data_IF_294311122216
#
_entry.id   IF_294311122216
#
_cell.length_a   1.000
_cell.length_b   1.000
_cell.length_c   1.000
_cell.angle_alpha   90.00
_cell.angle_beta   90.00
_cell.angle_gamma   90.00
#
_symmetry.space_group_name_H-M   'P 1'
#
loop_
_entity.id
_entity.type
_entity.pdbx_description
1 polymer ?
#
# COMPACT_ATOMS: atom_id res chain seq x y z
N UNK A 1 -11.92 -2.37 24.05
CA UNK A 1 -10.69 -1.37 24.23
C UNK A 1 -10.32 -0.76 22.85
N UNK A 2 -11.07 0.17 22.86
CA UNK A 2 -10.69 1.15 21.89
C UNK A 2 -9.55 1.87 21.11
N UNK A 3 -8.68 0.61 20.42
CA UNK A 3 -7.35 1.39 20.21
C UNK A 3 -7.46 2.55 18.71
N UNK A 4 -7.58 3.56 20.01
CA UNK A 4 -7.42 4.97 18.82
C UNK A 4 -6.11 4.95 18.20
N UNK A 5 -6.01 4.89 16.71
CA UNK A 5 -5.01 5.08 16.05
C UNK A 5 -4.55 6.43 16.29
N UNK A 6 -3.49 6.53 16.84
CA UNK A 6 -3.12 8.02 16.89
C UNK A 6 -3.22 8.73 15.72
N UNK A 7 -3.47 10.06 15.77
CA UNK A 7 -3.52 10.72 14.88
C UNK A 7 -2.56 10.81 13.95
N UNK A 8 -1.27 10.86 14.58
CA UNK A 8 0.33 10.43 13.88
C UNK A 8 0.30 9.30 13.23
N UNK A 9 0.11 8.29 13.61
CA UNK A 9 -0.27 7.24 12.62
C UNK A 9 -0.40 7.29 11.40
N UNK A 10 -1.57 7.26 11.46
CA UNK A 10 -2.53 8.45 10.58
C UNK A 10 -1.63 9.07 8.94
N UNK A 11 -1.21 10.45 9.84
CA UNK A 11 -0.20 11.18 8.97
C UNK A 11 0.99 10.12 8.58
N UNK A 12 1.76 9.64 9.02
CA UNK A 12 2.66 8.96 9.46
C UNK A 12 2.65 7.57 7.54
N UNK A 13 1.14 6.82 7.93
CA UNK A 13 0.52 6.21 6.51
C UNK A 13 0.01 7.02 5.27
N UNK A 14 0.01 8.24 5.33
CA UNK A 14 -0.37 9.04 4.34
C UNK A 14 0.81 9.90 3.62
N UNK A 15 2.15 9.73 4.69
CA UNK A 15 2.97 10.73 3.86
C UNK A 15 4.28 9.27 3.40
N UNK A 16 4.08 8.01 4.22
CA UNK A 16 4.78 6.98 3.36
C UNK A 16 3.96 6.52 1.96
N UNK A 17 2.50 6.58 2.16
CA UNK A 17 1.75 6.48 0.96
C UNK A 17 2.26 7.07 -0.42
N UNK A 18 1.82 8.39 0.23
CA UNK A 18 2.15 9.85 -0.77
C UNK A 18 4.15 9.68 -1.69
N UNK A 19 5.05 9.23 -0.50
CA UNK A 19 6.12 9.26 -0.52
C UNK A 19 6.76 7.78 -1.92
N UNK A 20 5.39 6.34 -1.11
CA UNK A 20 5.84 5.61 -2.15
C UNK A 20 5.17 5.37 -3.06
N UNK A 21 4.07 6.35 -3.56
CA UNK A 21 4.02 6.37 -5.15
C UNK A 21 5.04 6.34 -6.32
N UNK A 22 6.27 6.72 -5.97
CA UNK A 22 7.40 7.04 -6.59
C UNK A 22 8.28 5.52 -6.24
N UNK A 23 8.05 4.48 -5.31
CA UNK A 23 8.77 3.39 -4.98
C UNK A 23 8.52 2.37 -5.10
N UNK A 24 6.48 2.34 -5.12
CA UNK A 24 6.04 0.67 -5.03
C UNK A 24 6.14 0.31 -7.04
N UNK A 25 7.09 0.51 -7.10
CA UNK A 25 7.73 -0.04 -8.37
C UNK A 25 7.03 0.32 -9.82
N UNK A 26 7.56 -0.14 -10.97
CA UNK A 26 6.81 0.06 -12.11
C UNK A 26 6.22 -1.24 -12.59
N UNK A 27 6.59 -2.38 -12.25
CA UNK A 27 6.36 -3.48 -12.88
C UNK A 27 4.99 -4.02 -12.44
N UNK A 28 4.56 -4.99 -12.90
CA UNK A 28 3.19 -5.49 -12.36
C UNK A 28 3.34 -6.11 -11.04
N UNK A 29 4.32 -7.05 -11.36
CA UNK A 29 4.82 -7.95 -9.67
C UNK A 29 5.18 -6.80 -8.50
N UNK A 30 5.93 -6.04 -8.61
CA UNK A 30 6.30 -5.34 -7.61
C UNK A 30 4.88 -4.40 -7.38
N UNK A 31 4.05 -4.51 -7.92
CA UNK A 31 2.70 -3.75 -7.86
C UNK A 31 1.81 -4.33 -7.06
N UNK A 32 1.82 -5.96 -7.68
CA UNK A 32 0.95 -6.49 -7.08
C UNK A 32 1.16 -7.06 -5.30
N UNK A 33 2.64 -7.19 -5.50
CA UNK A 33 3.21 -7.69 -3.81
C UNK A 33 2.48 -6.21 -2.88
N UNK A 34 3.38 -5.41 -3.29
CA UNK A 34 3.20 -3.88 -2.72
C UNK A 34 1.73 -3.83 -2.21
N UNK A 35 0.85 -3.84 -3.12
CA UNK A 35 -0.78 -3.83 -3.28
C UNK A 35 -1.41 -4.76 -2.25
N UNK A 36 -0.39 -6.05 -2.03
CA UNK A 36 -0.90 -7.30 -1.29
C UNK A 36 -0.42 -7.03 0.59
N UNK A 37 0.81 -6.03 0.24
CA UNK A 37 1.36 -6.28 1.48
C UNK A 37 0.39 -5.04 2.34
N UNK A 38 0.10 -3.98 1.44
CA UNK A 38 -0.48 -3.27 2.41
C UNK A 38 -1.54 -3.31 2.56
N UNK A 39 -2.70 -4.13 1.86
CA UNK A 39 -3.92 -4.62 1.67
C UNK A 39 -3.63 -5.72 3.16
N UNK A 40 -2.86 -6.52 3.21
CA UNK A 40 -2.99 -7.70 4.30
C UNK A 40 -2.39 -6.57 5.33
N UNK A 41 -1.52 -5.69 5.97
CA UNK A 41 -1.51 -4.88 6.80
C UNK A 41 -2.47 -3.73 6.86
N UNK A 42 -3.30 -3.87 6.10
CA UNK A 42 -4.56 -2.93 6.57
C UNK A 42 -5.51 -4.14 6.99
N UNK A 43 -5.54 -4.86 6.61
CA UNK A 43 -7.09 -6.25 7.33
C UNK A 43 -6.43 -6.85 8.46
N UNK A 44 -5.32 -6.28 8.84
CA UNK A 44 -4.66 -7.20 9.93
C UNK A 44 -5.50 -6.40 11.01
N UNK A 45 -6.16 -4.90 10.65
CA UNK A 45 -6.81 -4.49 12.14
C UNK A 45 -8.24 -5.29 12.00
N UNK A 46 -8.64 -5.66 11.25
CA UNK A 46 -10.13 -6.53 11.51
C UNK A 46 -10.18 -7.72 11.89
N UNK A 47 -8.89 -8.55 11.78
CA UNK A 47 -8.23 -9.84 11.98
C UNK A 47 -8.27 -10.84 11.01
N UNK A 48 -7.56 -11.91 11.28
CA UNK A 48 -6.96 -12.79 10.63
C UNK A 48 -7.68 -12.85 9.41
N UNK A 49 -9.02 -12.69 8.94
CA UNK A 49 -9.58 -13.17 7.90
C UNK A 49 -9.35 -11.70 6.70
N UNK A 50 -9.13 -10.09 7.89
CA UNK A 50 -8.98 -9.55 6.46
C UNK A 50 -7.69 -9.50 6.24
N UNK A 51 -6.63 -9.91 6.83
CA UNK A 51 -5.42 -10.14 6.48
C UNK A 51 -5.02 -10.65 5.13
N UNK A 52 -5.92 -11.98 5.10
CA UNK A 52 -6.09 -12.98 3.79
C UNK A 52 -7.13 -12.08 2.30
N UNK A 53 -8.17 -11.68 3.21
CA UNK A 53 -9.08 -10.86 2.41
C UNK A 53 -8.07 -9.19 1.66
N UNK A 54 -7.78 -8.79 2.70
CA UNK A 54 -6.95 -7.21 2.38
C UNK A 54 -5.77 -7.67 1.27
N UNK A 55 -5.09 -8.91 1.56
CA UNK A 55 -3.49 -9.45 0.45
C UNK A 55 -4.22 -9.44 -0.50
N UNK A 56 -5.42 -10.63 -1.21
CA UNK A 56 -5.87 -10.10 -2.09
C UNK A 56 -6.52 -9.22 -2.97
N UNK A 57 -7.30 -8.31 -2.04
CA UNK A 57 -7.92 -7.20 -2.86
C UNK A 57 -6.94 -6.16 -3.21
N UNK A 58 -5.98 -5.96 -1.86
CA UNK A 58 -4.79 -5.31 -2.46
C UNK A 58 -3.75 -5.89 -3.73
N UNK A 59 -3.77 -6.82 -3.93
CA UNK A 59 -3.01 -7.39 -4.89
C UNK A 59 -3.81 -7.48 -6.18
N UNK A 60 -4.75 -7.66 -6.53
CA UNK A 60 -5.46 -7.21 -7.17
C UNK A 60 -5.63 -5.87 -7.72
N UNK A 61 -6.26 -4.81 -6.87
CA UNK A 61 -6.18 -3.30 -6.99
C UNK A 61 -4.74 -3.05 -7.85
N UNK A 62 -3.54 -3.64 -6.98
CA UNK A 62 -2.31 -3.06 -7.52
C UNK A 62 -1.77 -4.25 -8.67
N UNK A 63 -2.23 -4.97 -9.03
CA UNK A 63 -2.15 -5.31 -10.44
C UNK A 63 -2.92 -4.85 -11.62
N UNK A 64 -4.19 -4.48 -11.47
CA UNK A 64 -5.15 -3.81 -12.29
C UNK A 64 -5.12 -2.36 -12.55
N UNK A 65 -4.23 -1.71 -11.90
CA UNK A 65 -4.01 -0.23 -11.38
C UNK A 65 -2.46 0.18 -12.51
N UNK A 66 -3.07 1.04 -13.72
CA UNK A 66 -1.64 1.00 -14.69
C UNK A 66 -0.94 1.86 -14.08
N UNK A 67 1.03 1.90 -13.78
CA UNK A 67 1.76 2.98 -13.47
C UNK A 67 1.25 4.32 -13.44
N UNK A 68 1.14 4.35 -14.66
CA UNK A 68 0.96 5.49 -15.27
C UNK A 68 0.04 6.50 -15.18
N UNK A 69 -1.27 5.64 -13.51
CA UNK A 69 -2.40 6.68 -13.24
C UNK A 69 -1.75 6.99 -12.37
N UNK A 70 -0.87 6.66 -11.41
CA UNK A 70 -0.56 6.85 -10.42
C UNK A 70 0.98 6.80 -9.76
N UNK A 71 1.73 6.70 -10.78
CA UNK A 71 3.31 7.43 -10.82
C UNK A 71 3.63 8.53 -11.01
N UNK A 72 3.98 9.11 -9.71
CA UNK A 72 4.62 10.60 -9.82
C UNK A 72 5.98 11.05 -11.08
N UNK A 73 6.87 10.00 -10.89
CA UNK A 73 8.00 9.89 -11.92
C UNK A 73 9.03 9.31 -10.88
N UNK A 74 10.41 9.48 -11.25
CA UNK A 74 11.30 8.42 -10.46
C UNK A 74 11.52 9.19 -9.17
N UNK A 75 11.97 8.45 -7.87
CA UNK A 75 11.70 9.68 -6.74
C UNK A 75 13.36 9.80 -7.14
N UNK A 76 13.62 10.96 -6.01
CA UNK A 76 14.67 11.35 -5.59
C UNK A 76 16.01 11.13 -5.11
N UNK A 77 15.40 9.61 -4.81
CA UNK A 77 16.62 8.82 -3.75
C UNK A 77 16.63 7.68 -4.64
N UNK A 78 16.08 7.39 -5.60
CA UNK A 78 17.09 6.58 -6.63
C UNK A 78 17.76 6.84 -7.56
N UNK A 79 19.11 6.81 -6.71
CA UNK A 79 20.93 7.24 -7.19
C UNK A 79 21.13 6.06 -7.68
#
# INVERSE_FOLDING_TARGET
>A
MKKVIPASAAVVATMVALGSLGGCGTTFADRTLSGAAIGAGTGAIVGPVGVGAGAVVGGVVGAVTPPKKVNLGRPIWDR
#
